data_IF_900627584894
#
_entry.id   IF_900627584894
#
_cell.length_a   1.000
_cell.length_b   1.000
_cell.length_c   1.000
_cell.angle_alpha   90.00
_cell.angle_beta   90.00
_cell.angle_gamma   90.00
#
_symmetry.space_group_name_H-M   'P 1'
#
loop_
_entity.id
_entity.type
_entity.pdbx_description
1 polymer ?
#
# COMPACT_ATOMS: atom_id res chain seq x y z
N UNK A 1 34.86 -1.79 5.85
CA UNK A 1 33.59 -1.40 4.97
C UNK A 1 32.99 -3.53 4.45
N UNK A 2 33.54 -4.31 4.98
CA UNK A 2 33.17 -5.50 4.88
C UNK A 2 32.11 -5.55 5.64
N UNK A 3 31.66 -5.20 6.83
CA UNK A 3 30.94 -5.37 7.87
C UNK A 3 29.36 -5.29 7.80
N UNK A 4 29.59 -3.83 6.58
CA UNK A 4 28.15 -3.39 5.89
C UNK A 4 27.88 -4.22 4.49
N UNK A 5 28.53 -5.11 3.97
CA UNK A 5 28.63 -5.92 3.35
C UNK A 5 28.03 -7.26 3.25
N UNK A 6 28.37 -7.82 4.71
CA UNK A 6 27.96 -9.20 5.33
C UNK A 6 26.25 -8.68 5.31
N UNK A 7 25.97 -7.89 6.33
CA UNK A 7 24.66 -7.29 6.45
C UNK A 7 23.26 -7.28 5.53
N UNK A 8 24.34 -6.56 4.06
CA UNK A 8 23.45 -6.36 3.24
C UNK A 8 22.99 -7.67 2.70
N UNK A 9 23.93 -8.23 2.43
CA UNK A 9 23.95 -10.27 1.85
C UNK A 9 22.98 -10.71 2.52
N UNK A 10 22.86 -10.60 3.56
CA UNK A 10 22.24 -11.40 4.60
C UNK A 10 20.45 -10.80 4.72
N UNK A 11 20.34 -9.51 4.07
CA UNK A 11 19.26 -8.81 4.28
C UNK A 11 18.35 -9.09 2.86
N UNK A 12 19.31 -9.60 1.76
CA UNK A 12 19.19 -9.84 0.29
C UNK A 12 18.38 -11.55 0.27
N UNK A 13 19.05 -12.17 0.94
CA UNK A 13 18.95 -13.69 1.51
C UNK A 13 17.92 -13.90 2.15
N UNK A 14 17.20 -12.94 2.72
CA UNK A 14 15.94 -13.33 3.59
C UNK A 14 14.64 -13.99 2.79
N UNK A 15 14.13 -15.17 3.18
CA UNK A 15 13.02 -15.61 3.25
C UNK A 15 11.44 -14.10 2.93
N UNK A 16 10.55 -14.54 2.24
CA UNK A 16 9.06 -13.57 2.98
C UNK A 16 8.95 -13.59 4.08
N UNK A 17 8.54 -15.07 4.88
CA UNK A 17 8.57 -15.20 6.02
C UNK A 17 9.42 -14.43 6.92
N UNK A 18 10.88 -14.95 7.02
CA UNK A 18 11.58 -14.31 7.88
C UNK A 18 11.86 -12.97 7.70
N UNK A 19 11.31 -12.21 6.69
CA UNK A 19 10.77 -10.53 7.00
C UNK A 19 9.47 -10.22 6.93
N UNK A 20 8.40 -10.85 7.32
CA UNK A 20 7.30 -11.18 8.24
C UNK A 20 7.76 -11.00 9.38
N UNK A 21 8.80 -11.55 10.06
CA UNK A 21 8.94 -12.07 11.27
C UNK A 21 9.77 -10.63 12.13
N UNK A 22 10.37 -9.99 11.09
CA UNK A 22 11.60 -9.01 11.46
C UNK A 22 10.26 -7.91 11.16
N UNK A 23 9.51 -7.37 10.75
CA UNK A 23 8.31 -6.71 10.54
C UNK A 23 7.69 -6.57 11.74
N UNK A 24 7.12 -7.55 12.39
CA UNK A 24 6.78 -7.89 14.04
C UNK A 24 7.90 -8.19 14.91
N UNK A 25 9.00 -7.77 15.01
CA UNK A 25 10.28 -7.78 15.97
C UNK A 25 10.15 -5.80 15.77
N UNK A 26 10.55 -5.64 14.38
CA UNK A 26 10.27 -4.11 14.33
C UNK A 26 9.32 -3.15 15.16
N UNK A 27 7.92 -3.97 14.61
CA UNK A 27 6.61 -3.50 15.46
C UNK A 27 6.81 -3.46 16.82
N UNK A 28 7.18 -4.50 17.43
CA UNK A 28 7.09 -4.70 18.94
C UNK A 28 8.30 -3.60 19.38
N UNK A 29 9.46 -3.67 18.97
CA UNK A 29 10.73 -2.64 19.71
C UNK A 29 10.82 -1.38 19.39
N UNK A 30 9.90 -0.28 18.28
CA UNK A 30 9.31 0.64 18.14
C UNK A 30 7.96 0.89 18.08
N UNK A 31 7.38 0.20 18.84
CA UNK A 31 5.79 0.32 18.64
C UNK A 31 5.53 1.59 19.66
N UNK A 32 5.80 2.05 21.03
CA UNK A 32 5.48 3.59 21.51
C UNK A 32 6.18 4.69 20.78
N UNK A 33 6.91 4.37 20.11
CA UNK A 33 7.34 5.92 19.06
C UNK A 33 6.40 5.89 17.89
N UNK A 34 6.16 4.92 17.09
CA UNK A 34 5.46 4.93 15.80
C UNK A 34 3.84 4.69 16.11
N UNK A 35 3.45 4.61 17.45
CA UNK A 35 2.31 4.80 17.50
C UNK A 35 1.35 6.01 17.49
N UNK A 36 2.20 6.82 18.58
CA UNK A 36 1.53 8.44 18.73
C UNK A 36 1.77 9.33 17.00
N UNK A 37 2.59 9.63 16.33
CA UNK A 37 2.01 10.16 15.19
C UNK A 37 0.85 9.46 14.11
N UNK A 38 0.86 7.96 14.22
CA UNK A 38 0.14 6.86 13.16
C UNK A 38 -1.62 7.36 14.18
N UNK A 39 -1.69 7.48 15.31
CA UNK A 39 -2.82 7.41 15.70
C UNK A 39 -3.31 8.87 16.30
N UNK A 40 -2.68 10.03 15.54
CA UNK A 40 -2.89 11.37 15.86
C UNK A 40 -3.56 11.64 14.51
N UNK A 41 -2.69 10.90 13.31
CA UNK A 41 -3.13 11.20 11.86
C UNK A 41 -4.72 10.40 11.73
N UNK A 42 -5.02 8.84 12.54
CA UNK A 42 -6.30 7.73 12.43
C UNK A 42 -6.95 8.74 12.88
N UNK A 43 -7.02 9.29 13.84
CA UNK A 43 -8.17 10.39 14.37
C UNK A 43 -8.32 11.73 13.91
N UNK A 44 -7.37 12.27 13.25
CA UNK A 44 -7.52 13.60 12.25
C UNK A 44 -8.18 12.64 11.02
N UNK A 45 -8.33 11.99 10.91
CA UNK A 45 -8.82 11.63 9.31
C UNK A 45 -10.63 10.94 10.24
N UNK A 46 -10.99 10.47 11.36
CA UNK A 46 -12.11 10.32 11.73
C UNK A 46 -12.61 11.43 12.24
N UNK A 47 -12.31 12.51 12.55
CA UNK A 47 -12.81 14.14 12.48
C UNK A 47 -13.29 14.65 11.33
N UNK A 48 -11.85 14.44 10.18
CA UNK A 48 -12.07 14.88 9.24
C UNK A 48 -13.56 14.35 8.28
N UNK A 49 -13.18 13.09 8.39
CA UNK A 49 -14.50 12.13 7.46
C UNK A 49 -15.80 12.51 8.47
N UNK A 50 -16.09 12.80 9.71
CA UNK A 50 -16.92 12.66 10.23
C UNK A 50 -18.12 14.37 9.77
N UNK A 51 -16.90 15.34 9.83
CA UNK A 51 -17.00 16.68 9.87
C UNK A 51 -17.42 16.98 8.42
N UNK A 52 -16.58 16.13 7.22
CA UNK A 52 -16.98 16.43 5.90
C UNK A 52 -18.11 16.13 5.40
N UNK A 53 -18.26 14.39 5.47
CA UNK A 53 -18.89 13.79 5.10
C UNK A 53 -20.09 13.09 5.94
N UNK A 54 -20.74 13.70 7.33
CA UNK A 54 -21.70 13.46 8.26
C UNK A 54 -22.75 13.99 7.57
N UNK A 55 -23.13 14.80 6.72
CA UNK A 55 -24.25 15.86 6.33
C UNK A 55 -24.38 14.55 4.83
N UNK A 56 -22.89 14.29 4.28
CA UNK A 56 -23.63 13.55 3.07
C UNK A 56 -23.93 12.11 3.46
N UNK A 57 -23.70 11.44 4.41
CA UNK A 57 -23.91 9.73 4.45
C UNK A 57 -25.77 10.08 5.28
N UNK A 58 -25.82 11.26 5.95
CA UNK A 58 -27.42 11.24 5.95
C UNK A 58 -28.40 11.70 4.87
N UNK A 59 -27.77 12.58 4.26
CA UNK A 59 -28.43 12.55 2.49
C UNK A 59 -28.42 11.00 1.89
N UNK A 60 -27.94 10.81 1.83
CA UNK A 60 -27.78 9.26 1.21
C UNK A 60 -28.76 8.30 1.96
N UNK A 61 -28.82 8.17 3.26
CA UNK A 61 -29.78 7.37 4.06
C UNK A 61 -31.30 7.71 4.28
N UNK A 62 -31.29 9.34 4.07
CA UNK A 62 -32.61 9.63 3.71
C UNK A 62 -33.04 9.46 2.69
N UNK A 63 -32.12 9.37 1.36
CA UNK A 63 -32.96 8.66 0.38
C UNK A 63 -34.15 7.31 0.29
N UNK A 64 -33.90 7.12 1.35
CA UNK A 64 -34.88 6.11 2.08
C UNK A 64 -34.97 4.31 1.20
N UNK A 65 -34.57 4.58 -0.04
CA UNK A 65 -34.10 3.22 -0.85
C UNK A 65 -33.61 1.92 0.25
N UNK A 66 -34.37 1.44 0.73
CA UNK A 66 -34.18 -0.02 1.21
C UNK A 66 -34.28 -0.70 0.26
N UNK A 67 -32.69 -0.95 -0.13
CA UNK A 67 -32.54 -2.01 -1.13
C UNK A 67 -32.86 -3.50 -1.27
N UNK A 68 -33.46 -3.99 0.10
CA UNK A 68 -34.16 -5.08 0.57
C UNK A 68 -35.31 -4.74 0.17
N UNK A 69 -35.71 -3.30 0.25
CA UNK A 69 -37.29 -3.59 0.22
C UNK A 69 -37.72 -3.60 -1.64
N UNK A 70 -36.70 -2.64 -2.18
CA UNK A 70 -36.60 -2.44 -3.65
C UNK A 70 -36.62 -4.26 -4.25
N UNK A 71 -35.45 -5.27 -3.59
CA UNK A 71 -35.48 -6.39 -4.42
C UNK A 71 -36.33 -7.48 -4.10
N UNK A 72 -37.49 -7.04 -2.69
CA UNK A 72 -39.12 -7.99 -2.73
C UNK A 72 -39.74 -7.41 -3.66
N UNK A 73 -39.86 -6.30 -3.87
CA UNK A 73 -40.93 -5.37 -4.46
C UNK A 73 -40.81 -6.11 -5.95
N UNK A 74 -39.44 -6.06 -6.55
CA UNK A 74 -39.02 -6.58 -7.88
C UNK A 74 -39.25 -8.23 -8.16
N UNK A 75 -39.18 -8.73 -7.36
CA UNK A 75 -39.77 -10.43 -7.77
C UNK A 75 -40.97 -10.54 -8.24
N UNK A 76 -42.03 -9.20 -7.78
CA UNK A 76 -43.46 -9.37 -7.90
C UNK A 76 -43.57 -8.79 -9.31
N UNK A 77 -43.40 -7.24 -9.16
CA UNK A 77 -43.98 -5.91 -9.94
C UNK A 77 -42.52 -5.61 -11.37
N UNK A 78 -42.79 -5.11 -12.25
CA UNK A 78 -42.16 -4.79 -13.31
C UNK A 78 -41.22 -3.31 -12.76
N UNK A 79 -40.40 -3.13 -12.80
CA UNK A 79 -39.63 -1.49 -12.36
C UNK A 79 -40.43 -0.71 -13.30
N UNK A 80 -41.12 0.82 -12.60
CA UNK A 80 -41.75 1.64 -13.01
C UNK A 80 -40.41 2.41 -13.62
N UNK A 81 -40.19 3.61 -14.01
CA UNK A 81 -38.87 4.54 -14.90
C UNK A 81 -38.50 5.34 -13.43
N UNK A 82 -39.42 5.54 -12.27
CA UNK A 82 -39.39 6.30 -11.30
C UNK A 82 -38.36 5.47 -10.31
N UNK A 83 -38.35 4.38 -10.05
CA UNK A 83 -37.96 3.44 -8.90
C UNK A 83 -36.82 3.38 -9.66
N UNK A 84 -35.90 3.19 -10.97
CA UNK A 84 -35.07 2.85 -11.57
C UNK A 84 -33.97 4.01 -11.70
N UNK A 85 -35.13 5.44 -11.58
CA UNK A 85 -34.03 6.72 -11.45
C UNK A 85 -33.79 7.02 -9.91
N UNK A 86 -34.73 6.86 -9.15
CA UNK A 86 -34.09 6.61 -7.75
C UNK A 86 -33.22 6.24 -7.34
N UNK A 87 -33.18 4.34 -7.61
CA UNK A 87 -32.07 3.48 -7.39
C UNK A 87 -30.95 4.13 -8.21
N UNK A 88 -30.65 4.37 -9.72
CA UNK A 88 -29.54 4.92 -10.02
C UNK A 88 -29.03 6.46 -9.14
N UNK A 89 -29.79 7.14 -9.12
CA UNK A 89 -29.25 8.20 -8.44
C UNK A 89 -28.67 7.80 -6.73
N UNK A 90 -29.22 6.78 -6.00
CA UNK A 90 -28.90 6.11 -4.81
C UNK A 90 -27.25 5.68 -4.77
N UNK A 91 -27.43 4.80 -6.14
CA UNK A 91 -26.17 4.26 -6.71
C UNK A 91 -24.99 4.97 -6.99
N UNK A 92 -25.08 6.35 -7.43
CA UNK A 92 -24.34 7.34 -7.77
C UNK A 92 -23.80 8.18 -7.02
N UNK A 93 -24.78 8.59 -6.20
CA UNK A 93 -24.46 9.36 -4.61
C UNK A 93 -23.76 8.62 -3.88
N UNK A 94 -24.21 7.18 -3.49
CA UNK A 94 -23.29 6.30 -2.76
C UNK A 94 -21.79 5.79 -3.44
N UNK A 95 -21.56 5.78 -4.02
CA UNK A 95 -20.79 5.81 -5.42
C UNK A 95 -19.46 7.15 -5.22
N UNK A 96 -20.00 8.05 -5.46
CA UNK A 96 -19.18 8.84 -5.16
C UNK A 96 -18.92 10.13 -3.58
N UNK A 97 -20.08 8.91 -2.74
CA UNK A 97 -19.27 9.40 -1.16
C UNK A 97 -18.44 8.05 -0.76
N UNK A 98 -18.68 7.10 -1.14
CA UNK A 98 -17.42 5.76 -1.15
C UNK A 98 -16.04 6.15 -1.93
N UNK A 99 -16.27 7.20 -2.85
CA UNK A 99 -14.62 7.73 -3.29
C UNK A 99 -14.42 9.10 -2.31
N UNK A 100 -15.18 9.56 -1.99
CA UNK A 100 -14.56 11.14 -1.14
C UNK A 100 -13.92 10.72 0.08
N UNK A 101 -14.61 9.50 1.07
CA UNK A 101 -13.83 8.73 1.83
C UNK A 101 -13.14 7.90 1.67
N UNK A 102 -12.70 7.35 0.62
CA UNK A 102 -11.28 6.70 0.14
C UNK A 102 -10.27 7.87 0.38
N UNK A 103 -10.85 8.74 -0.59
CA UNK A 103 -9.73 9.72 -0.88
C UNK A 103 -9.32 10.33 -0.11
N UNK A 104 -9.92 10.74 1.08
CA UNK A 104 -9.34 11.06 2.46
C UNK A 104 -8.79 10.43 3.21
N UNK A 105 -9.11 9.51 3.48
CA UNK A 105 -8.66 8.26 3.80
C UNK A 105 -6.78 7.63 3.02
N UNK A 106 -7.07 7.70 1.98
CA UNK A 106 -5.53 7.61 1.17
C UNK A 106 -4.55 8.42 1.30
N UNK A 107 -5.09 9.79 1.14
CA UNK A 107 -4.35 11.18 1.45
C UNK A 107 -3.61 11.05 2.87
N UNK A 108 -4.76 11.08 3.97
CA UNK A 108 -4.44 10.76 5.31
C UNK A 108 -2.93 10.07 5.69
N UNK A 109 -3.84 8.67 4.85
CA UNK A 109 -2.61 7.24 5.61
C UNK A 109 -1.08 7.36 4.82
N UNK A 110 -1.15 8.52 3.55
CA UNK A 110 -0.10 8.25 3.24
C UNK A 110 1.01 9.21 3.24
N UNK A 111 0.22 10.32 4.21
CA UNK A 111 0.87 11.49 5.20
C UNK A 111 1.49 10.55 6.66
N UNK A 112 0.44 9.76 7.04
CA UNK A 112 0.74 9.28 8.12
C UNK A 112 2.27 8.08 7.94
N UNK A 113 1.77 7.38 6.73
CA UNK A 113 3.30 6.56 6.84
C UNK A 113 4.17 6.99 6.02
N UNK A 114 4.36 8.18 5.29
CA UNK A 114 5.97 8.95 4.63
C UNK A 114 5.95 9.45 6.33
N UNK A 115 5.55 10.14 7.29
CA UNK A 115 5.82 11.16 8.68
C UNK A 115 6.85 9.60 9.05
N UNK A 116 6.56 8.60 9.19
CA UNK A 116 7.49 7.47 10.34
C UNK A 116 8.19 6.61 9.32
N UNK A 117 8.02 6.85 8.13
CA UNK A 117 8.59 5.54 7.20
C UNK A 117 10.32 5.57 7.20
N UNK A 118 10.79 7.19 7.30
CA UNK A 118 12.53 6.91 6.67
C UNK A 118 13.08 6.34 8.56
N UNK A 119 12.30 6.83 9.38
CA UNK A 119 13.09 6.96 10.76
C UNK A 119 13.06 5.29 11.29
N UNK A 120 11.55 5.00 10.67
CA UNK A 120 11.56 3.16 10.36
C UNK A 120 12.79 2.27 9.72
N UNK A 121 12.75 2.55 8.48
CA UNK A 121 13.88 2.50 7.30
C UNK A 121 15.41 2.71 8.59
N UNK A 122 15.57 3.43 8.78
CA UNK A 122 17.11 3.51 9.39
C UNK A 122 17.03 2.92 10.43
N UNK A 123 16.10 2.87 11.25
CA UNK A 123 16.48 2.25 12.54
C UNK A 123 16.76 0.77 12.31
N UNK A 124 15.62 -0.23 11.73
CA UNK A 124 15.82 -1.38 10.88
C UNK A 124 17.19 -1.24 10.24
N UNK A 125 17.99 0.00 9.42
CA UNK A 125 19.03 -0.65 9.24
C UNK A 125 20.35 -0.44 10.13
N UNK A 126 20.00 -0.09 11.84
CA UNK A 126 20.69 -0.25 12.56
C UNK A 126 21.54 1.41 12.63
N UNK A 127 20.65 2.26 12.04
CA UNK A 127 21.35 3.79 12.29
C UNK A 127 20.96 4.49 13.39
N UNK A 128 21.77 5.03 14.17
CA UNK A 128 21.36 6.13 15.42
C UNK A 128 20.01 7.44 14.62
N UNK A 129 19.17 7.12 14.69
CA UNK A 129 18.06 8.25 14.30
C UNK A 129 17.14 8.80 14.99
N UNK A 130 17.56 10.30 15.43
CA UNK A 130 16.56 10.90 16.33
C UNK A 130 14.94 11.09 15.70
N UNK A 131 14.20 10.40 15.86
CA UNK A 131 12.40 10.07 15.87
C UNK A 131 12.17 11.58 15.38
N UNK A 132 12.70 13.12 16.18
CA UNK A 132 11.77 13.97 15.70
C UNK A 132 12.45 14.77 14.64
N UNK A 133 13.93 14.34 14.26
CA UNK A 133 14.60 15.09 12.97
C UNK A 133 13.97 14.11 11.92
N UNK A 134 13.41 13.04 11.86
CA UNK A 134 13.33 12.06 10.85
C UNK A 134 11.50 12.57 10.64
N UNK A 135 11.13 12.70 11.66
CA UNK A 135 9.96 13.47 11.68
C UNK A 135 9.54 14.47 10.63
N UNK A 136 10.33 15.80 11.21
CA UNK A 136 10.48 16.76 10.69
C UNK A 136 10.71 16.92 9.05
N UNK A 137 11.96 16.40 9.04
CA UNK A 137 12.35 15.90 7.40
C UNK A 137 11.39 15.47 6.55
N UNK A 138 10.08 14.75 6.91
CA UNK A 138 9.60 14.02 6.06
C UNK A 138 8.45 14.67 5.72
N UNK A 139 8.24 15.91 6.00
CA UNK A 139 7.19 17.09 5.31
C UNK A 139 7.95 18.33 4.33
N UNK A 140 8.81 17.18 3.51
CA UNK A 140 9.09 18.14 2.53
C UNK A 140 8.46 18.52 1.43
N UNK A 141 8.58 18.99 0.33
CA UNK A 141 8.16 19.24 -1.12
C UNK A 141 7.62 18.22 -1.96
N UNK A 142 8.87 17.28 -1.73
CA UNK A 142 8.93 15.56 -2.66
C UNK A 142 7.15 15.18 -2.24
N UNK A 143 6.89 15.30 -1.05
CA UNK A 143 5.82 14.90 -0.48
C UNK A 143 4.72 14.64 -1.10
N UNK A 144 4.39 16.06 -2.30
CA UNK A 144 3.28 15.94 -2.90
C UNK A 144 3.67 14.99 -3.70
N UNK A 145 4.72 14.29 -4.96
CA UNK A 145 4.75 13.24 -5.52
C UNK A 145 3.89 11.97 -5.16
N UNK A 146 4.02 12.06 -3.79
CA UNK A 146 3.87 10.86 -2.83
C UNK A 146 2.25 10.50 -2.65
N UNK A 147 1.53 12.00 -2.38
CA UNK A 147 0.36 12.20 -2.26
C UNK A 147 -0.68 11.91 -3.45
N UNK A 148 -0.23 12.30 -4.94
CA UNK A 148 -0.27 12.44 -5.64
C UNK A 148 -0.87 10.84 -6.40
N UNK A 149 0.53 9.99 -6.16
CA UNK A 149 0.46 8.83 -6.90
C UNK A 149 -0.54 7.81 -5.55
N UNK A 150 0.05 7.77 -4.49
CA UNK A 150 -0.47 7.28 -3.37
C UNK A 150 -1.67 7.36 -2.81
N UNK A 151 -2.55 8.67 -3.05
CA UNK A 151 -3.55 9.69 -2.24
C UNK A 151 -4.56 9.49 -3.10
N UNK A 152 -4.50 10.05 -4.52
CA UNK A 152 -5.05 10.22 -5.60
C UNK A 152 -5.56 9.35 -6.46
N UNK A 153 -3.85 9.01 -7.25
CA UNK A 153 -4.31 8.19 -8.33
C UNK A 153 -5.02 7.03 -7.64
N UNK A 154 -4.39 6.40 -6.49
CA UNK A 154 -4.91 5.02 -6.01
C UNK A 154 -6.28 5.42 -5.79
N UNK A 155 -7.12 6.49 -5.45
CA UNK A 155 -8.46 6.03 -4.85
C UNK A 155 -9.13 6.42 -6.29
N UNK A 156 -8.80 7.15 -7.07
CA UNK A 156 -9.28 7.34 -8.19
C UNK A 156 -9.14 6.36 -9.11
N UNK A 157 -8.21 5.09 -9.31
CA UNK A 157 -8.42 4.13 -9.73
C UNK A 157 -8.96 3.20 -9.33
N UNK A 158 -9.27 3.10 -7.92
CA UNK A 158 -9.86 2.42 -6.88
C UNK A 158 -11.53 2.24 -7.52
N UNK A 159 -11.82 4.35 -7.72
CA UNK A 159 -13.07 4.47 -8.20
C UNK A 159 -13.54 4.19 -9.07
N UNK A 160 -12.73 4.26 -10.16
CA UNK A 160 -12.64 3.83 -12.07
C UNK A 160 -12.75 2.22 -11.95
N UNK A 161 -11.94 1.56 -11.55
CA UNK A 161 -11.70 0.08 -11.73
C UNK A 161 -10.63 -0.41 -10.79
N UNK A 162 -11.44 -1.72 -10.11
CA UNK A 162 -10.74 -2.31 -8.49
C UNK A 162 -9.25 -2.87 -9.35
N UNK A 163 -8.84 -3.35 -10.39
CA UNK A 163 -7.72 -3.73 -10.59
C UNK A 163 -6.31 -2.49 -10.85
N UNK A 164 -6.36 -1.65 -11.90
CA UNK A 164 -5.75 -0.61 -11.78
C UNK A 164 -5.19 -0.30 -10.61
N UNK A 165 -6.22 -0.54 -9.34
CA UNK A 165 -5.64 0.19 -8.06
C UNK A 165 -4.68 -0.64 -7.29
N UNK A 166 -4.76 -2.00 -7.78
CA UNK A 166 -3.98 -2.72 -7.11
C UNK A 166 -2.65 -2.75 -7.42
N UNK A 167 -2.56 -2.22 -9.55
CA UNK A 167 -1.29 -2.73 -9.77
C UNK A 167 -0.66 -1.09 -9.04
N UNK A 168 -1.28 0.20 -9.12
CA UNK A 168 -0.58 1.46 -8.85
C UNK A 168 -0.25 1.39 -7.03
N UNK A 169 -0.78 0.39 -6.17
CA UNK A 169 -0.35 -0.01 -5.09
C UNK A 169 0.74 -0.78 -4.82
N UNK A 170 0.73 -1.87 -5.55
CA UNK A 170 1.68 -2.90 -5.54
C UNK A 170 3.12 -2.07 -6.25
N UNK A 171 3.16 -1.46 -7.10
CA UNK A 171 4.38 -0.83 -8.11
C UNK A 171 4.75 0.72 -7.44
N UNK A 172 4.03 1.26 -6.54
CA UNK A 172 3.96 2.63 -6.42
C UNK A 172 4.75 2.45 -4.13
N UNK A 173 4.12 1.42 -3.99
CA UNK A 173 4.04 1.83 -2.18
C UNK A 173 5.22 1.86 -1.67
N UNK A 174 6.13 1.77 -2.42
CA UNK A 174 7.60 1.82 -1.70
C UNK A 174 8.35 3.79 -1.79
N UNK A 175 7.47 4.49 -2.78
CA UNK A 175 7.25 5.83 -2.97
C UNK A 175 7.20 6.31 -1.58
N UNK A 176 6.54 5.43 -0.49
CA UNK A 176 7.09 6.32 1.18
C UNK A 176 7.80 6.28 1.70
N UNK A 177 9.29 5.44 1.24
CA UNK A 177 10.66 5.37 1.51
C UNK A 177 11.84 6.45 0.34
N UNK A 178 11.20 6.55 -1.00
CA UNK A 178 12.24 6.47 -1.70
C UNK A 178 12.11 7.79 -2.17
N UNK A 179 11.14 8.61 -1.82
CA UNK A 179 10.82 10.46 -2.29
C UNK A 179 11.78 11.44 -1.40
N UNK A 180 12.42 10.78 -0.14
CA UNK A 180 13.53 11.53 0.10
C UNK A 180 14.83 10.99 -0.58
N UNK A 181 14.88 10.85 -1.58
CA UNK A 181 16.46 10.18 -1.86
C UNK A 181 17.01 11.73 -2.37
N UNK A 182 18.32 11.61 -2.45
CA UNK A 182 18.46 13.30 -3.15
C UNK A 182 19.23 12.59 -4.63
N UNK A 183 19.69 11.82 -4.74
CA UNK A 183 20.31 11.42 -5.96
C UNK A 183 19.37 10.67 -7.35
N UNK A 184 18.39 10.64 -6.71
CA UNK A 184 17.31 9.65 -8.19
C UNK A 184 15.86 9.76 -7.96
N UNK A 185 15.75 9.13 -9.14
CA UNK A 185 14.01 10.16 -9.23
C UNK A 185 13.23 9.32 -8.87
N UNK A 186 12.47 9.29 -7.35
CA UNK A 186 11.40 8.42 -6.14
C UNK A 186 10.73 7.31 -7.31
N UNK A 187 10.13 7.72 -8.20
CA UNK A 187 9.25 7.22 -8.67
C UNK A 187 9.92 5.94 -9.44
N UNK A 188 11.06 6.59 -10.34
CA UNK A 188 11.85 5.22 -10.99
C UNK A 188 12.16 4.47 -10.41
N UNK A 189 12.85 4.98 -9.13
CA UNK A 189 13.14 4.00 -7.86
C UNK A 189 12.34 3.09 -7.08
N UNK A 190 11.11 3.52 -6.80
CA UNK A 190 10.21 2.40 -6.23
C UNK A 190 9.28 1.58 -7.17
N UNK A 191 9.61 2.13 -8.48
CA UNK A 191 9.25 0.93 -9.14
C UNK A 191 10.53 -0.28 -9.55
N UNK A 192 11.32 0.29 -9.72
CA UNK A 192 12.46 -0.63 -9.51
C UNK A 192 12.73 -1.58 -8.61
N UNK A 193 12.33 -1.07 -6.96
CA UNK A 193 12.42 -2.10 -6.00
C UNK A 193 11.44 -3.17 -5.96
N UNK A 194 10.33 -2.65 -6.34
CA UNK A 194 8.86 -3.27 -6.59
C UNK A 194 8.91 -4.19 -7.87
N UNK A 195 9.37 -3.87 -8.62
CA UNK A 195 9.32 -4.91 -9.60
C UNK A 195 10.21 -6.64 -9.47
N UNK A 196 8.81 -7.43 -9.70
CA UNK A 196 9.47 -9.00 -9.38
C UNK A 196 9.19 -9.08 -8.18
N UNK A 197 8.76 -8.11 -7.20
CA UNK A 197 8.05 -8.43 -5.69
C UNK A 197 7.09 -8.44 -5.53
N UNK A 198 5.83 -7.73 -6.56
CA UNK A 198 4.50 -7.64 -6.52
C UNK A 198 3.69 -8.51 -5.36
N UNK A 199 3.79 -9.73 -5.53
CA UNK A 199 3.27 -10.65 -4.71
C UNK A 199 3.53 -10.68 -3.42
N UNK A 200 4.68 -10.21 -2.95
CA UNK A 200 5.23 -10.03 -2.13
C UNK A 200 4.72 -9.08 -1.51
N UNK A 201 4.14 -8.32 -2.01
CA UNK A 201 3.95 -6.62 -1.51
C UNK A 201 2.61 -6.26 -0.79
N UNK A 202 1.68 -7.26 -2.15
CA UNK A 202 0.02 -7.45 -1.91
C UNK A 202 -0.02 -8.87 -0.23
N UNK A 203 0.82 -9.31 -0.36
CA UNK A 203 1.00 -10.42 0.56
C UNK A 203 1.04 -9.65 2.05
N UNK A 204 2.31 -8.71 1.80
CA UNK A 204 2.07 -7.90 3.32
C UNK A 204 1.02 -7.34 3.32
N UNK A 205 -0.02 -6.41 1.98
CA UNK A 205 -0.76 -5.75 2.80
C UNK A 205 -2.39 -6.98 2.86
N UNK A 206 -2.35 -8.59 2.75
CA UNK A 206 -3.24 -9.16 3.12
C UNK A 206 -2.85 -9.63 4.53
N UNK A 207 -1.78 -9.89 5.20
CA UNK A 207 -1.15 -10.10 6.24
C UNK A 207 -1.78 -8.98 7.51
N UNK A 208 -1.60 -8.00 7.04
CA UNK A 208 -2.02 -6.85 7.94
C UNK A 208 -2.92 -6.91 8.03
N UNK A 209 -3.92 -6.75 6.73
CA UNK A 209 -5.45 -7.09 6.68
C UNK A 209 -6.33 -8.11 7.17
N UNK A 210 -5.98 -9.05 7.37
CA UNK A 210 -6.09 -10.39 8.48
C UNK A 210 -5.99 -10.11 9.85
N UNK A 211 -5.21 -9.93 9.71
CA UNK A 211 -4.70 -9.40 11.19
C UNK A 211 -5.79 -8.28 12.07
N UNK A 212 -5.66 -6.88 11.36
CA UNK A 212 -6.73 -6.10 11.75
C UNK A 212 -7.83 -6.89 11.90
N UNK A 213 -8.47 -7.16 10.48
CA UNK A 213 -9.85 -7.93 10.52
C UNK A 213 -10.12 -9.04 11.56
N UNK A 214 -8.91 -9.88 12.32
CA UNK A 214 -9.57 -10.72 12.99
C UNK A 214 -9.79 -9.56 14.78
N UNK A 215 -8.73 -9.01 14.78
CA UNK A 215 -8.61 -7.97 16.35
C UNK A 215 -9.78 -7.25 15.80
N UNK A 216 -10.21 -6.85 15.15
CA UNK A 216 -11.49 -5.69 15.28
C UNK A 216 -12.86 -6.95 15.38
N UNK A 217 -13.17 -7.58 15.02
CA UNK A 217 -14.14 -8.87 14.94
C UNK A 217 -13.87 -9.06 16.22
N UNK A 218 -12.89 -9.50 17.24
CA UNK A 218 -12.67 -9.82 18.39
C UNK A 218 -13.36 -8.49 19.54
N UNK A 219 -12.67 -7.82 18.64
CA UNK A 219 -13.66 -6.75 19.92
C UNK A 219 -14.92 -6.01 19.53
N UNK A 220 -15.21 -5.70 18.45
CA UNK A 220 -16.35 -4.99 18.12
C UNK A 220 -17.55 -6.10 18.53
N UNK A 221 -17.10 -7.44 18.96
CA UNK A 221 -18.25 -8.75 18.98
C UNK A 221 -18.39 -8.48 20.79
N UNK A 222 -17.37 -8.07 21.22
CA UNK A 222 -16.79 -8.28 22.57
C UNK A 222 -17.49 -6.41 23.14
N UNK A 223 -17.70 -5.11 22.33
CA UNK A 223 -18.35 -4.30 22.65
C UNK A 223 -20.03 -4.09 22.04
N UNK A 224 -20.02 -4.97 21.33
CA UNK A 224 -21.77 -5.25 21.01
C UNK A 224 -22.43 -6.04 22.21
N UNK A 225 -21.31 -6.86 22.92
CA UNK A 225 -22.12 -7.43 24.07
C UNK A 225 -22.55 -6.81 25.02
N UNK A 226 -21.83 -5.57 25.25
CA UNK A 226 -22.21 -4.58 26.62
C UNK A 226 -23.35 -3.51 25.92
N UNK A 227 -23.28 -3.16 24.43
CA UNK A 227 -24.34 -2.13 24.01
C UNK A 227 -25.64 -2.83 24.32
N UNK A 228 -26.41 -1.86 24.89
CA UNK A 228 -28.15 -1.97 24.67
C UNK A 228 -28.81 -2.39 23.50
N UNK A 229 -29.70 -3.03 23.13
CA UNK A 229 -30.82 -2.75 21.62
C UNK A 229 -31.28 -1.72 21.36
N UNK A 230 -30.99 -0.88 22.16
CA UNK A 230 -31.72 0.59 22.28
C UNK A 230 -30.79 1.51 21.78
N UNK A 231 -29.17 1.19 21.86
CA UNK A 231 -27.68 2.00 21.52
C UNK A 231 -28.37 2.49 19.92
N UNK A 232 -28.59 1.68 18.85
CA UNK A 232 -29.17 1.92 17.55
C UNK A 232 -29.86 3.46 17.33
N UNK A 233 -30.97 3.15 18.06
CA UNK A 233 -31.43 4.47 18.47
C UNK A 233 -31.21 5.76 18.38
N UNK A 234 -30.20 4.97 19.76
CA UNK A 234 -29.11 6.26 19.95
C UNK A 234 -27.94 6.56 19.05
N UNK A 235 -27.65 6.19 18.39
CA UNK A 235 -27.01 6.48 17.67
C UNK A 235 -27.00 7.04 16.22
N UNK A 236 -28.53 6.79 15.64
CA UNK A 236 -29.30 7.48 14.37
C UNK A 236 -29.97 8.51 15.15
N UNK A 237 -29.81 9.07 15.99
CA UNK A 237 -30.60 10.12 16.57
C UNK A 237 -28.68 11.61 16.55
N UNK A 238 -28.33 10.74 16.89
CA UNK A 238 -26.64 11.50 16.65
C UNK A 238 -26.02 12.28 15.36
N UNK A 239 -26.60 11.57 14.61
CA UNK A 239 -26.49 11.78 13.16
C UNK A 239 -27.68 12.49 12.14
N UNK A 240 -28.86 12.64 13.55
CA UNK A 240 -30.01 13.91 12.27
C UNK A 240 -28.96 14.92 12.56
N UNK A 241 -29.19 15.70 11.62
CA UNK A 241 -28.86 17.30 11.24
C UNK A 241 -29.39 17.87 11.90
N UNK A 242 -30.73 17.78 12.72
CA UNK A 242 -31.43 18.60 13.45
C UNK A 242 -30.68 18.71 14.75
N UNK A 243 -30.43 17.55 15.60
CA UNK A 243 -29.71 16.98 16.60
C UNK A 243 -28.25 17.18 16.55
N UNK A 244 -27.52 16.98 15.24
CA UNK A 244 -26.30 16.79 15.17
C UNK A 244 -25.02 16.80 16.50
N UNK A 245 -24.47 15.63 16.92
CA UNK A 245 -23.88 15.40 17.84
C UNK A 245 -22.77 14.97 17.34
N UNK A 246 -22.05 15.90 16.92
CA UNK A 246 -20.51 15.78 16.23
C UNK A 246 -19.83 14.83 17.36
N UNK A 247 -19.37 15.50 18.42
CA UNK A 247 -19.01 15.07 19.89
C UNK A 247 -18.94 13.73 19.87
N UNK A 248 -20.15 12.99 20.28
CA UNK A 248 -20.44 11.54 20.48
C UNK A 248 -20.53 10.62 18.89
N UNK A 249 -20.39 11.36 17.62
CA UNK A 249 -20.02 10.67 16.39
C UNK A 249 -18.52 10.17 16.95
N UNK A 250 -17.82 11.48 16.44
CA UNK A 250 -16.33 10.91 17.10
C UNK A 250 -16.07 10.53 17.63
N UNK A 251 -16.52 10.31 19.28
CA UNK A 251 -16.22 9.52 19.93
C UNK A 251 -16.79 7.75 19.64
N UNK A 252 -17.57 8.26 19.31
CA UNK A 252 -18.05 6.29 19.02
C UNK A 252 -16.99 5.91 17.59
N UNK A 253 -16.92 6.68 16.53
CA UNK A 253 -16.00 6.16 15.50
C UNK A 253 -14.63 5.80 16.04
N UNK A 254 -13.95 6.65 17.04
CA UNK A 254 -12.86 6.31 17.63
C UNK A 254 -13.02 5.04 18.48
N UNK A 255 -14.05 5.02 19.45
CA UNK A 255 -14.06 3.74 19.89
C UNK A 255 -14.06 2.25 19.37
N UNK A 256 -15.45 2.40 17.60
CA UNK A 256 -15.15 1.57 16.98
C UNK A 256 -13.78 1.03 16.03
N UNK A 257 -13.13 2.31 16.19
CA UNK A 257 -11.78 1.87 15.09
C UNK A 257 -10.49 1.99 16.12
N UNK A 258 -10.65 1.92 17.24
CA UNK A 258 -9.67 1.58 18.29
C UNK A 258 -8.40 1.01 17.70
N UNK A 259 -8.87 -0.24 17.00
CA UNK A 259 -7.75 -2.01 16.96
C UNK A 259 -7.21 -1.05 15.44
N UNK A 260 -7.74 -0.46 14.51
CA UNK A 260 -7.29 0.09 13.52
C UNK A 260 -6.51 1.29 13.80
N UNK A 261 -6.69 2.00 15.16
CA UNK A 261 -5.48 3.03 15.58
C UNK A 261 -4.61 2.04 15.96
N UNK A 262 -4.41 1.16 17.01
CA UNK A 262 -3.58 0.73 17.83
C UNK A 262 -2.51 -0.24 16.88
N UNK A 263 -3.31 -0.68 16.29
CA UNK A 263 -2.44 -1.57 14.85
C UNK A 263 -1.93 -1.17 13.72
N UNK A 264 -2.31 0.43 13.14
CA UNK A 264 -1.53 1.33 12.47
C UNK A 264 0.08 1.08 12.32
N UNK A 265 0.66 1.05 13.42
CA UNK A 265 1.88 0.74 12.72
C UNK A 265 2.57 -0.87 12.26
N UNK A 266 1.58 -1.53 12.68
CA UNK A 266 1.82 -2.95 11.75
C UNK A 266 2.49 -2.73 10.87
N UNK A 267 1.46 -2.44 9.60
CA UNK A 267 1.70 -1.82 8.15
C UNK A 267 3.22 -1.53 7.50
N UNK A 268 3.35 -0.60 8.58
CA UNK A 268 4.61 0.49 7.90
C UNK A 268 5.89 -0.56 8.40
N UNK A 269 5.77 -1.47 9.83
CA UNK A 269 6.93 -1.85 10.20
C UNK A 269 7.18 -3.26 9.09
N UNK A 270 5.94 -3.87 8.70
CA UNK A 270 6.06 -4.85 7.33
C UNK A 270 6.05 -4.60 6.57
N UNK A 271 6.31 -3.37 5.82
CA UNK A 271 6.08 -2.89 4.54
C UNK A 271 7.78 -2.36 4.88
N UNK A 272 8.38 -1.82 6.07
CA UNK A 272 9.99 -1.66 5.89
C UNK A 272 10.88 -2.35 5.80
N UNK A 273 10.70 -3.99 6.26
CA UNK A 273 11.52 -4.95 6.23
C UNK A 273 11.71 -5.41 4.50
N UNK A 274 10.34 -5.39 4.14
CA UNK A 274 10.32 -5.96 2.93
C UNK A 274 11.09 -4.98 1.86
N UNK A 275 10.98 -3.62 2.34
CA UNK A 275 11.61 -2.55 1.48
C UNK A 275 12.94 -2.80 1.72
N UNK A 276 13.67 -2.83 2.71
CA UNK A 276 14.78 -3.36 3.08
C UNK A 276 15.28 -4.39 2.30
N UNK A 277 15.01 -5.53 2.61
CA UNK A 277 15.43 -6.67 1.92
C UNK A 277 15.64 -6.67 0.39
N UNK A 278 14.22 -5.87 -0.22
CA UNK A 278 14.37 -6.12 -1.88
C UNK A 278 15.51 -5.01 -2.36
N UNK A 279 15.13 -3.36 -1.56
CA UNK A 279 16.49 -2.65 -1.61
C UNK A 279 18.07 -3.38 -1.57
N UNK A 280 18.27 -4.29 -0.59
CA UNK A 280 19.70 -5.27 -0.46
C UNK A 280 19.73 -5.93 -1.77
N UNK A 281 18.61 -6.79 -1.93
CA UNK A 281 18.96 -7.37 -3.50
C UNK A 281 19.40 -6.93 -4.62
N UNK A 282 18.24 -5.91 -4.90
CA UNK A 282 18.84 -4.49 -5.97
C UNK A 282 20.00 -3.97 -5.64
N UNK A 283 20.86 -3.71 -4.92
CA UNK A 283 21.91 -2.83 -4.21
C UNK A 283 23.39 -3.85 -4.97
N UNK A 284 22.91 -5.06 -4.74
CA UNK A 284 23.88 -6.21 -4.82
C UNK A 284 23.78 -6.67 -6.27
N UNK A 285 22.36 -6.26 -7.17
CA UNK A 285 22.07 -7.07 -8.46
C UNK A 285 21.58 -8.53 -8.57
N UNK A 286 20.97 -8.79 -7.47
CA UNK A 286 20.23 -9.99 -7.54
C UNK A 286 19.02 -9.81 -8.45
N UNK A 287 18.52 -8.89 -8.89
CA UNK A 287 17.49 -9.15 -10.18
C UNK A 287 17.55 -9.60 -11.05
N UNK A 288 16.92 -10.73 -11.18
CA UNK A 288 16.99 -11.76 -13.05
C UNK A 288 17.30 -10.00 -13.62
N UNK A 289 18.28 -10.61 -14.63
CA UNK A 289 18.80 -10.31 -15.89
C UNK A 289 17.43 -10.59 -17.06
N UNK A 290 16.69 -9.95 -17.34
CA UNK A 290 16.16 -9.95 -18.16
C UNK A 290 16.63 -10.42 -19.47
N UNK A 291 16.44 -12.26 -19.53
CA UNK A 291 16.80 -12.90 -20.61
C UNK A 291 17.93 -14.25 -20.73
N UNK A 292 17.34 -14.73 -19.96
CA UNK A 292 17.72 -16.24 -20.28
C UNK A 292 17.19 -17.19 -20.39
N UNK A 293 16.65 -17.36 -21.01
CA UNK A 293 16.86 -19.06 -21.81
C UNK A 293 17.64 -18.91 -23.19
N UNK A 294 19.27 -18.93 -21.92
CA UNK A 294 20.07 -19.64 -22.93
C UNK A 294 20.78 -20.99 -21.85
N UNK A 295 20.77 -22.12 -22.74
CA UNK A 295 20.91 -22.99 -22.53
C UNK A 295 22.24 -23.27 -21.86
N UNK A 296 22.94 -23.56 -20.48
CA UNK A 296 23.85 -24.46 -20.20
C UNK A 296 24.64 -24.21 -21.35
N UNK A 297 25.71 -23.73 -21.27
CA UNK A 297 26.90 -24.46 -21.40
C UNK A 297 28.23 -23.32 -21.28
N UNK A 298 29.21 -23.65 -20.34
CA UNK A 298 30.60 -23.33 -20.04
C UNK A 298 30.49 -21.77 -19.57
N UNK A 299 30.74 -21.45 -18.49
CA UNK A 299 32.07 -20.23 -18.54
C UNK A 299 32.45 -20.69 -16.87
N UNK A 300 33.11 -21.99 -16.93
CA UNK A 300 34.39 -22.25 -15.66
C UNK A 300 35.17 -20.71 -15.34
N UNK A 301 34.93 -20.47 -14.16
CA UNK A 301 36.45 -19.34 -13.97
C UNK A 301 37.32 -19.84 -14.68
N UNK A 302 38.14 -18.92 -15.71
CA UNK A 302 39.75 -18.58 -15.70
C UNK A 302 39.94 -17.24 -14.82
N UNK A 303 40.56 -17.26 -14.03
CA UNK A 303 41.62 -16.48 -13.04
C UNK A 303 42.61 -16.38 -13.97
N UNK A 304 42.57 -14.68 -14.66
CA UNK A 304 44.27 -14.17 -14.88
C UNK A 304 45.28 -14.90 -15.72
N UNK A 305 45.80 -14.12 -16.63
CA UNK A 305 47.04 -13.35 -17.50
C UNK A 305 47.40 -12.54 -18.08
N UNK A 306 47.35 -11.29 -17.95
CA UNK A 306 48.21 -10.49 -18.93
C UNK A 306 49.25 -10.86 -19.97
N UNK A 307 49.06 -10.84 -21.50
CA UNK A 307 50.45 -10.87 -21.88
C UNK A 307 50.22 -9.73 -23.21
N UNK A 308 50.79 -9.22 -23.48
CA UNK A 308 50.75 -8.13 -24.35
C UNK A 308 51.78 -9.42 -25.70
N UNK A 309 51.16 -8.72 -26.74
CA UNK A 309 51.95 -9.18 -28.05
C UNK A 309 51.50 -9.16 -29.22
N UNK A 310 51.86 -7.75 -30.29
CA UNK A 310 51.42 -7.13 -31.73
C UNK A 310 50.80 -8.75 -32.45
N UNK A 311 50.12 -8.60 -33.45
CA UNK A 311 50.34 -8.61 -34.80
C UNK A 311 49.04 -8.37 -35.47
N UNK A 312 49.49 -7.00 -36.59
CA UNK A 312 49.01 -6.77 -37.52
C UNK A 312 48.49 -8.15 -38.52
N UNK A 313 47.31 -8.34 -39.03
CA UNK A 313 47.14 -8.89 -40.33
C UNK A 313 45.83 -8.32 -40.64
N UNK A 314 45.53 -7.62 -42.02
CA UNK A 314 44.56 -7.07 -42.55
C UNK A 314 43.54 -8.03 -43.36
N UNK A 315 42.36 -8.06 -43.06
CA UNK A 315 41.40 -8.40 -44.34
C UNK A 315 39.85 -7.90 -43.73
N UNK A 316 39.47 -7.04 -44.20
CA UNK A 316 37.46 -7.09 -44.20
C UNK A 316 37.13 -7.90 -45.91
N UNK A 317 35.89 -8.47 -46.01
CA UNK A 317 34.97 -8.73 -45.28
C UNK A 317 34.42 -10.23 -45.69
N UNK A 318 33.49 -10.88 -44.75
CA UNK A 318 32.16 -11.58 -44.83
C UNK A 318 31.26 -11.38 -44.26
N UNK A 319 29.88 -10.66 -44.48
CA UNK A 319 29.06 -11.10 -44.23
C UNK A 319 28.03 -12.00 -44.07
N UNK A 320 27.86 -12.61 -42.46
CA UNK A 320 26.90 -14.06 -42.85
C UNK A 320 25.35 -13.84 -42.78
N UNK A 321 25.17 -14.20 -44.16
CA UNK A 321 23.33 -14.57 -44.43
C UNK A 321 22.35 -14.81 -42.81
N UNK A 322 21.44 -13.91 -43.37
CA UNK A 322 20.57 -14.14 -42.10
C UNK A 322 19.81 -15.62 -42.15
N UNK A 323 19.30 -15.70 -41.32
CA UNK A 323 17.91 -17.19 -41.25
C UNK A 323 17.71 -17.97 -42.70
N UNK A 324 18.39 -19.07 -42.42
CA UNK A 324 17.22 -19.94 -43.43
C UNK A 324 16.92 -20.87 -41.87
N UNK A 325 15.24 -21.01 -41.83
CA UNK A 325 14.46 -22.39 -41.16
C UNK A 325 14.70 -23.45 -41.73
N UNK A 326 15.16 -24.44 -41.42
CA UNK A 326 14.58 -25.54 -42.06
C UNK A 326 13.80 -26.18 -41.55
N UNK A 327 13.00 -26.85 -42.47
CA UNK A 327 11.69 -27.89 -42.54
C UNK A 327 11.74 -28.84 -42.66
N UNK A 328 11.39 -29.82 -41.48
CA UNK A 328 12.17 -31.20 -41.44
C UNK A 328 11.25 -32.05 -42.36
N UNK A 329 10.56 -31.32 -43.15
CA UNK A 329 9.68 -32.72 -44.05
C UNK A 329 9.76 -32.54 -45.34
N UNK A 330 10.68 -31.32 -46.28
CA UNK A 330 11.45 -31.38 -47.17
C UNK A 330 12.46 -31.24 -47.61
N UNK A 331 13.53 -32.45 -47.17
CA UNK A 331 14.51 -32.56 -48.04
C UNK A 331 15.88 -31.37 -47.71
#
# INVERSE_FOLDING_TARGET
>A
MEISSSKFRNLAGKSFNETLVDGYKLFYKNYGKLILPLAFFQILLIILDTLLLTDFKWYVESIGINVADLFTDLADTALIAEDLNALTTYLLISFVLLFLQNLLGAIIITIAMCSVSNYTYQKYMGEEVSFKESFKSAFNKKIFIVLLILGFFLSLSSFLLFIPAIIVFGFYIFLVFTYNYEDTNPIKEAKRISKGAFSKVIGVFVVNFIFIYVFSFVYNSIIYTFLDTDFQATINSWNNPATRNFGMIILYQIIFSIVDIVLAPLFICLLTTLFASLKARKDLGYYPKRGYYQESYSQIAQDSFEFAENLDITSQPSTPLKKRFYCPFCG
#
